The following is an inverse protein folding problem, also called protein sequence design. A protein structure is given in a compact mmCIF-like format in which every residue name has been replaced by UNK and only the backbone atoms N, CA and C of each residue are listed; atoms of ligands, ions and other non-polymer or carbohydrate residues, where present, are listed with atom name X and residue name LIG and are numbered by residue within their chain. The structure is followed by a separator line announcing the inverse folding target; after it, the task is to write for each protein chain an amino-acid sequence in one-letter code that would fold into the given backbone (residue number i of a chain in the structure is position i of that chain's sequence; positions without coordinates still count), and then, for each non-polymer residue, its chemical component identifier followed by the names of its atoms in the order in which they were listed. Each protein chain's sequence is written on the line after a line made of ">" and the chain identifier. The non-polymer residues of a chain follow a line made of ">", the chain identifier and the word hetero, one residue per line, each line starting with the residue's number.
data_IF_508020882987
#
_entry.id   IF_508020882987
#
_cell.length_a   1.000
_cell.length_b   1.000
_cell.length_c   1.000
_cell.angle_alpha   90.00
_cell.angle_beta   90.00
_cell.angle_gamma   90.00
#
_symmetry.space_group_name_H-M   'P 1'
#
loop_
_entity.id
_entity.type
_entity.pdbx_description
1 polymer ?
#
# COMPACT_ATOMS: atom_id res chain seq x y z
N UNK A 1 18.44 -6.50 -11.82
CA UNK A 1 17.40 -5.89 -11.40
C UNK A 1 16.41 -6.43 -9.82
N UNK A 2 15.97 -6.01 -8.99
CA UNK A 2 14.97 -5.97 -7.62
C UNK A 2 14.18 -7.08 -8.18
N UNK A 3 13.76 -8.03 -7.97
CA UNK A 3 12.93 -8.80 -7.68
C UNK A 3 12.15 -8.44 -6.86
N UNK A 4 12.05 -7.03 -6.08
CA UNK A 4 11.24 -6.74 -4.88
C UNK A 4 10.49 -5.25 -5.21
N UNK A 5 9.12 -5.37 -4.43
CA UNK A 5 8.35 -3.82 -4.81
C UNK A 5 7.93 -3.55 -3.43
N UNK A 6 7.72 -2.41 -3.04
CA UNK A 6 6.82 -1.57 -2.20
C UNK A 6 5.85 -1.12 -2.41
N UNK A 7 4.78 -1.63 -1.79
CA UNK A 7 3.13 -1.34 -1.66
C UNK A 7 2.98 -0.32 -1.06
N UNK A 8 2.56 0.43 -1.04
CA UNK A 8 2.26 1.74 -0.50
C UNK A 8 0.13 1.83 -0.44
N UNK A 9 -0.29 1.60 0.79
CA UNK A 9 -1.59 1.00 0.59
C UNK A 9 -2.37 2.12 1.55
N UNK A 10 -3.35 2.88 1.11
CA UNK A 10 -3.87 3.08 1.72
C UNK A 10 -3.79 5.00 2.45
N UNK A 11 -2.62 5.54 2.21
CA UNK A 11 -1.97 5.74 2.80
C UNK A 11 -2.48 7.60 2.06
N UNK A 12 -3.93 7.94 2.51
CA UNK A 12 -4.34 8.90 1.44
C UNK A 12 -4.90 9.98 2.37
N UNK A 13 -5.21 11.18 2.21
CA UNK A 13 -6.11 12.26 2.60
C UNK A 13 -7.56 12.15 3.15
N UNK A 14 -8.36 10.93 2.16
CA UNK A 14 -9.46 10.07 2.24
C UNK A 14 -10.06 10.03 3.99
N UNK A 15 -8.12 9.31 4.92
CA UNK A 15 -8.63 8.93 5.98
C UNK A 15 -8.52 10.11 6.98
N UNK A 16 -8.16 11.49 6.80
CA UNK A 16 -7.66 12.78 7.62
C UNK A 16 -9.75 12.64 8.41
N UNK A 17 -10.65 12.67 7.11
CA UNK A 17 -11.98 13.16 7.57
C UNK A 17 -12.77 12.09 7.49
N UNK A 18 -12.06 10.67 8.34
CA UNK A 18 -12.78 10.27 9.39
C UNK A 18 -13.04 9.92 10.62
N UNK A 19 -14.16 10.18 11.30
CA UNK A 19 -14.41 10.44 12.69
C UNK A 19 -13.06 9.36 13.83
N UNK A 20 -13.21 8.31 13.82
CA UNK A 20 -11.34 7.55 13.72
C UNK A 20 -10.38 8.08 13.54
N UNK A 21 -10.26 9.02 12.79
CA UNK A 21 -9.12 9.29 12.56
C UNK A 21 -8.21 9.89 13.86
N UNK A 22 -7.13 9.56 14.16
CA UNK A 22 -6.17 9.97 15.32
C UNK A 22 -4.63 10.35 15.01
N UNK A 23 -4.64 11.71 15.23
CA UNK A 23 -3.26 12.66 14.24
C UNK A 23 -2.04 12.49 15.29
N UNK A 24 -2.22 11.45 16.36
CA UNK A 24 -0.97 11.47 17.03
C UNK A 24 -0.59 9.95 16.95
N UNK A 25 -1.21 9.16 16.66
CA UNK A 25 -0.85 7.72 15.84
C UNK A 25 -0.37 7.65 14.47
N UNK A 26 -1.35 9.08 13.59
CA UNK A 26 -0.52 9.17 12.37
C UNK A 26 0.91 9.72 12.57
N UNK A 27 1.42 10.55 13.59
CA UNK A 27 2.25 11.13 13.66
C UNK A 27 3.09 10.28 14.16
N UNK A 28 3.22 9.46 14.66
CA UNK A 28 3.86 8.26 15.23
C UNK A 28 4.29 7.22 14.20
N UNK A 29 3.11 7.03 13.16
CA UNK A 29 3.56 6.06 12.27
C UNK A 29 4.26 6.98 11.06
N UNK A 30 4.28 8.10 10.35
CA UNK A 30 4.91 9.14 9.54
C UNK A 30 6.59 8.42 9.46
N UNK A 31 7.22 8.33 10.44
CA UNK A 31 8.56 8.34 10.38
C UNK A 31 9.10 6.70 10.15
N UNK A 32 8.81 5.48 10.61
CA UNK A 32 9.12 4.74 10.17
C UNK A 32 8.47 4.00 8.47
N UNK A 33 7.38 4.58 8.28
CA UNK A 33 6.87 4.70 6.52
C UNK A 33 7.81 5.47 6.06
N UNK A 34 8.37 6.58 6.26
CA UNK A 34 9.32 7.49 5.72
C UNK A 34 10.30 6.19 5.38
N UNK A 35 11.11 6.01 6.44
CA UNK A 35 12.39 5.08 6.34
C UNK A 35 12.00 3.98 5.53
N UNK A 36 10.93 3.32 5.10
CA UNK A 36 10.61 2.49 4.19
C UNK A 36 10.61 2.69 2.98
N UNK A 37 10.31 3.72 2.89
CA UNK A 37 10.05 4.69 1.13
C UNK A 37 11.53 5.00 0.69
N UNK A 38 11.76 5.25 1.87
CA UNK A 38 13.63 6.19 1.59
C UNK A 38 14.56 4.99 1.22
N UNK A 39 14.18 3.80 2.25
CA UNK A 39 15.14 2.62 1.96
C UNK A 39 14.72 2.09 0.65
N UNK A 40 13.14 1.95 0.23
CA UNK A 40 12.73 1.30 -1.18
C UNK A 40 13.61 2.46 -2.14
N UNK A 41 13.67 4.00 -2.35
CA UNK A 41 14.09 4.70 -2.88
C UNK A 41 15.82 4.05 -3.33
N UNK A 42 16.47 3.98 -2.45
CA UNK A 42 18.18 3.73 -2.23
C UNK A 42 18.02 2.21 -2.84
N UNK A 43 17.62 1.37 -2.46
CA UNK A 43 17.49 0.12 -3.38
C UNK A 43 16.77 -0.26 -4.70
N UNK A 44 16.08 1.27 -5.13
CA UNK A 44 15.96 1.29 -6.64
C UNK A 44 14.91 -0.01 -6.55
N UNK A 45 13.94 0.20 -5.57
CA UNK A 45 13.05 -0.52 -5.55
C UNK A 45 11.69 -0.17 -6.16
N UNK A 46 10.83 -0.35 -7.10
CA UNK A 46 9.49 0.23 -7.56
C UNK A 46 8.21 0.50 -6.31
N UNK A 47 8.23 1.64 -6.36
CA UNK A 47 6.76 2.28 -5.34
C UNK A 47 5.81 2.15 -5.86
N UNK A 48 4.76 1.27 -5.75
CA UNK A 48 3.83 0.59 -5.99
C UNK A 48 2.45 1.86 -5.07
N UNK A 49 2.01 2.66 -5.38
CA UNK A 49 1.05 3.49 -4.49
C UNK A 49 -0.61 2.70 -4.83
N UNK A 50 -0.95 2.29 -3.62
CA UNK A 50 -3.05 2.30 -3.79
C UNK A 50 -3.22 2.90 -2.97
N UNK A 51 -4.47 3.42 -4.04
CA UNK A 51 -5.62 4.56 -3.33
C UNK A 51 -6.79 3.75 -3.42
N UNK A 52 -7.62 3.52 -2.04
CA UNK A 52 -9.16 3.51 -2.19
C UNK A 52 -9.83 4.85 -2.46
N UNK A 53 -10.65 4.42 -3.48
CA UNK A 53 -12.17 5.34 -3.94
C UNK A 53 -13.33 4.46 -4.11
N UNK A 54 -14.15 5.25 -3.84
CA UNK A 54 -15.72 5.06 -4.00
C UNK A 54 -16.61 6.04 -4.79
N UNK A 55 -15.98 6.16 -6.08
CA UNK A 55 -17.13 7.25 -6.65
C UNK A 55 -18.55 6.72 -6.80
N UNK A 56 -19.43 8.05 -6.34
CA UNK A 56 -20.86 8.40 -5.88
C UNK A 56 -21.26 7.82 -4.74
N UNK A 57 -20.50 7.29 -3.35
CA UNK A 57 -20.70 7.20 -2.41
C UNK A 57 -20.61 8.34 -1.28
N UNK A 58 -20.30 9.78 -1.59
CA UNK A 58 -20.69 10.70 -1.56
C UNK A 58 -19.82 10.52 0.22
N UNK A 59 -19.00 9.50 0.73
CA UNK A 59 -18.26 9.50 1.94
C UNK A 59 -16.67 10.03 1.50
N UNK A 60 -15.96 10.17 2.03
CA UNK A 60 -14.47 10.74 1.81
C UNK A 60 -13.66 10.03 0.79
N UNK A 61 -14.34 9.46 0.54
CA UNK A 61 -13.25 8.50 -0.73
C UNK A 61 -13.90 7.90 -1.99
N UNK A 62 -14.95 9.44 -2.20
CA UNK A 62 -15.54 9.39 -3.15
C UNK A 62 -14.60 10.51 -3.90
N UNK A 63 -13.95 9.86 -4.81
CA UNK A 63 -12.84 11.07 -5.80
C UNK A 63 -13.65 12.41 -6.17
N UNK A 64 -14.68 12.67 -6.30
CA UNK A 64 -15.35 13.90 -6.12
C UNK A 64 -15.32 14.95 -5.31
N UNK A 65 -14.89 14.60 -3.98
CA UNK A 65 -14.36 15.66 -2.99
C UNK A 65 -12.97 15.91 -3.66
N UNK A 66 -12.15 15.15 -3.99
CA UNK A 66 -11.30 15.70 -3.44
C UNK A 66 -9.86 14.83 -2.76
N UNK A 67 -9.99 14.35 -1.94
CA UNK A 67 -9.56 14.42 -0.79
C UNK A 67 -9.26 11.86 -1.15
N UNK A 68 -8.83 11.77 -2.34
CA UNK A 68 -8.40 10.66 -2.64
C UNK A 68 -7.02 10.74 -3.38
N UNK A 69 -5.76 11.72 -2.57
CA UNK A 69 -4.87 11.64 -3.16
C UNK A 69 -4.25 11.32 -2.01
N UNK A 70 -2.77 11.18 -2.08
CA UNK A 70 -1.67 10.69 -1.53
C UNK A 70 -1.59 11.94 -0.36
N UNK A 71 -0.97 11.62 1.27
CA UNK A 71 -0.76 12.70 1.85
C UNK A 71 0.52 13.42 1.39
N UNK A 72 0.51 14.33 2.17
CA UNK A 72 1.69 15.23 2.15
C UNK A 72 3.18 14.80 1.99
N UNK A 73 3.55 13.42 3.15
CA UNK A 73 4.34 12.56 3.43
C UNK A 73 5.30 11.78 2.54
N UNK A 74 3.74 11.69 2.14
CA UNK A 74 4.07 10.08 1.09
C UNK A 74 3.95 10.50 -0.61
N UNK A 75 4.09 11.75 -1.10
CA UNK A 75 4.22 12.13 -2.73
C UNK A 75 5.16 11.73 -3.39
N UNK A 76 6.24 11.03 -2.86
CA UNK A 76 6.95 10.29 -4.12
C UNK A 76 6.58 9.75 -4.74
N UNK A 77 7.75 9.35 -6.32
CA UNK A 77 7.44 9.30 -7.20
C UNK A 77 7.04 7.78 -7.13
N UNK A 78 5.68 7.35 -7.01
CA UNK A 78 5.45 5.90 -7.52
C UNK A 78 5.56 5.53 -9.21
N UNK A 79 5.95 4.83 -9.15
CA UNK A 79 6.42 3.69 -10.68
C UNK A 79 5.05 3.68 -11.55
N UNK A 80 3.70 2.84 -10.30
CA UNK A 80 2.13 2.82 -10.83
C UNK A 80 1.52 3.69 -9.63
N UNK A 81 0.42 4.00 -9.86
CA UNK A 81 -0.70 4.04 -8.89
C UNK A 81 -2.06 3.47 -9.37
N UNK A 82 -2.25 2.56 -8.45
CA UNK A 82 -3.72 2.06 -8.45
C UNK A 82 -4.92 2.28 -7.91
N UNK A 83 -6.42 2.13 -7.77
CA UNK A 83 -7.05 2.50 -7.26
C UNK A 83 -8.22 1.43 -7.02
N UNK A 84 -8.63 0.70 -5.59
CA UNK A 84 -9.13 -0.29 -5.47
C UNK A 84 -10.24 0.30 -4.98
N UNK A 85 -11.65 -0.40 -5.28
CA UNK A 85 -13.18 -0.18 -4.89
C UNK A 85 -13.53 -0.72 -3.52
N UNK A 86 -12.89 -2.20 -3.05
CA UNK A 86 -13.31 -2.92 -1.48
C UNK A 86 -11.34 -3.36 -1.24
N UNK A 87 -11.87 -3.49 0.13
CA UNK A 87 -10.84 -4.06 0.89
C UNK A 87 -9.77 -4.54 0.28
N UNK A 88 -9.74 -5.36 -0.59
CA UNK A 88 -8.83 -6.50 -1.48
C UNK A 88 -8.24 -5.64 -2.38
N UNK A 89 -7.08 -5.05 -2.42
CA UNK A 89 -5.87 -4.38 -3.56
C UNK A 89 -5.38 -5.48 -4.67
N UNK A 90 -5.79 -6.93 -4.31
CA UNK A 90 -5.46 -7.47 -5.60
C UNK A 90 -6.84 -8.01 -6.48
N UNK A 91 -7.91 -7.53 -6.36
CA UNK A 91 -9.00 -8.32 -7.11
C UNK A 91 -9.39 -6.77 -7.50
N UNK A 92 -9.32 -6.98 -8.91
CA UNK A 92 -9.70 -5.82 -10.05
C UNK A 92 -8.80 -4.74 -10.05
N UNK A 93 -7.67 -4.66 -9.27
CA UNK A 93 -6.37 -3.35 -9.79
C UNK A 93 -5.32 -3.46 -10.62
N UNK A 94 -5.85 -4.92 -11.32
CA UNK A 94 -4.42 -5.41 -12.18
C UNK A 94 -2.76 -5.13 -11.84
N UNK A 95 -2.93 -5.26 -10.37
CA UNK A 95 -1.70 -5.24 -9.75
C UNK A 95 -0.70 -6.64 -9.75
N UNK A 96 -1.35 -7.62 -9.90
CA UNK A 96 -0.79 -8.97 -10.26
C UNK A 96 -0.23 -8.92 -11.25
N UNK A 97 -0.76 -8.74 -11.96
CA UNK A 97 -0.81 -9.06 -13.62
C UNK A 97 0.74 -7.75 -13.92
N UNK A 98 0.59 -6.61 -13.08
CA UNK A 98 1.77 -5.22 -13.22
C UNK A 98 3.02 -6.10 -12.91
N UNK A 99 3.15 -6.78 -11.32
CA UNK A 99 3.83 -7.60 -10.58
C UNK A 99 5.17 -8.81 -11.59
N UNK A 100 3.85 -9.04 -12.09
CA UNK A 100 4.49 -10.74 -13.10
C UNK A 100 4.81 -9.87 -14.27
N UNK A 101 5.03 -8.95 -14.98
CA UNK A 101 4.95 -7.85 -15.76
C UNK A 101 6.54 -7.44 -15.54
N UNK A 102 7.14 -7.12 -14.70
CA UNK A 102 8.05 -6.54 -14.44
C UNK A 102 9.28 -7.08 -13.49
N UNK A 103 8.61 -8.59 -13.53
CA UNK A 103 9.26 -9.50 -13.17
C UNK A 103 9.85 -9.42 -11.45
N UNK A 104 8.47 -9.33 -10.95
CA UNK A 104 8.60 -8.98 -9.08
C UNK A 104 7.90 -9.81 -8.62
N UNK A 105 8.79 -10.50 -7.38
CA UNK A 105 8.82 -11.60 -7.05
C UNK A 105 8.33 -11.98 -5.50
N UNK A 106 8.89 -10.53 -5.08
CA UNK A 106 8.78 -10.04 -4.07
C UNK A 106 7.95 -8.96 -3.24
N UNK A 107 7.10 -8.69 -3.01
CA UNK A 107 6.77 -7.28 -2.25
C UNK A 107 6.66 -7.39 -0.74
N UNK A 108 6.95 -5.46 -0.28
CA UNK A 108 7.07 -5.40 0.92
C UNK A 108 5.34 -4.62 0.73
N UNK A 109 4.43 -4.85 2.13
CA UNK A 109 3.60 -4.00 2.18
C UNK A 109 3.58 -2.92 3.32
N UNK A 110 3.37 -1.74 3.27
CA UNK A 110 3.18 -0.46 4.21
C UNK A 110 1.74 0.43 4.26
N UNK A 111 1.32 0.84 5.19
CA UNK A 111 -0.02 1.73 4.72
C UNK A 111 -0.50 2.00 6.37
N UNK A 112 -1.98 2.70 6.26
CA UNK A 112 -2.37 3.18 7.04
C UNK A 112 -3.23 2.38 7.56
N UNK A 113 -4.03 1.73 6.86
CA UNK A 113 -5.48 0.17 7.24
C UNK A 113 -4.26 -0.79 7.65
N UNK A 114 -3.44 -1.07 7.57
CA UNK A 114 -2.43 -2.36 7.91
C UNK A 114 -3.07 -3.14 9.12
N UNK A 115 -3.91 -2.75 9.91
CA UNK A 115 -4.43 -3.42 11.49
C UNK A 115 -5.33 -4.98 10.60
N UNK A 116 -5.76 -5.21 9.46
CA UNK A 116 -6.22 -6.07 9.09
C UNK A 116 -5.57 -6.86 8.31
N UNK A 117 -4.61 -6.30 8.01
CA UNK A 117 -3.61 -6.39 6.68
C UNK A 117 -2.04 -7.75 7.44
N UNK A 118 -1.81 -7.12 8.74
CA UNK A 118 -0.95 -7.43 9.44
C UNK A 118 -1.04 -8.66 10.04
N UNK A 119 -2.19 -9.41 10.56
CA UNK A 119 -2.13 -10.58 11.26
C UNK A 119 -2.40 -11.39 10.56
N UNK A 120 -2.95 -11.26 9.28
CA UNK A 120 -3.06 -12.09 7.80
C UNK A 120 -2.11 -12.37 7.19
N UNK A 121 -1.09 -11.89 6.94
CA UNK A 121 -0.16 -11.62 5.91
C UNK A 121 1.40 -11.79 6.81
N UNK A 122 1.61 -12.40 8.13
CA UNK A 122 2.78 -13.15 8.24
C UNK A 122 2.57 -14.17 8.62
N UNK A 123 0.75 -14.88 8.39
CA UNK A 123 0.91 -16.63 8.05
C UNK A 123 0.26 -17.39 7.34
N UNK A 124 0.35 -16.31 5.72
CA UNK A 124 0.32 -16.92 4.66
C UNK A 124 1.97 -16.65 4.33
N UNK A 125 2.24 -17.92 4.41
CA UNK A 125 3.90 -18.69 3.57
C UNK A 125 3.13 -19.62 2.75
N UNK A 126 3.33 -19.30 1.53
CA UNK A 126 2.98 -20.22 0.71
C UNK A 126 4.48 -21.09 0.49
N UNK A 127 4.76 -22.35 0.80
CA UNK A 127 5.20 -23.47 0.33
C UNK A 127 4.83 -24.24 -0.41
N UNK A 128 5.90 -25.17 -0.60
CA UNK A 128 6.50 -24.79 -2.09
C UNK A 128 5.53 -25.72 -2.87
N UNK A 129 5.16 -25.38 -4.43
CA UNK A 129 4.32 -26.09 -5.29
C UNK A 129 4.10 -25.93 -6.85
N UNK A 130 3.98 -24.75 -7.07
CA UNK A 130 3.82 -23.82 -8.31
C UNK A 130 5.26 -22.98 -8.45
N UNK A 131 5.52 -23.07 -9.72
CA UNK A 131 6.32 -22.04 -10.46
C UNK A 131 5.67 -20.84 -10.48
N UNK A 132 5.91 -19.55 -10.21
CA UNK A 132 5.85 -18.02 -9.89
C UNK A 132 4.58 -18.00 -9.33
N UNK A 133 5.37 -18.16 -7.75
CA UNK A 133 4.96 -17.40 -6.47
C UNK A 133 5.37 -16.11 -6.30
N UNK A 134 4.20 -15.05 -6.23
CA UNK A 134 4.73 -13.59 -5.19
C UNK A 134 5.13 -13.56 -3.67
N UNK A 135 6.18 -13.53 -2.95
CA UNK A 135 6.52 -13.32 -1.47
C UNK A 135 5.65 -12.23 -0.99
N UNK A 136 5.10 -12.64 0.24
CA UNK A 136 4.30 -10.89 0.59
C UNK A 136 4.97 -10.94 2.02
N UNK A 137 6.09 -9.68 2.29
CA UNK A 137 6.28 -9.33 3.70
C UNK A 137 5.73 -8.22 3.93
N UNK A 138 5.06 -8.25 5.11
CA UNK A 138 4.15 -7.03 5.72
C UNK A 138 5.35 -7.05 6.68
N UNK A 139 5.75 -5.45 6.73
CA UNK A 139 6.80 -4.96 7.85
C UNK A 139 5.45 -3.61 8.02
N UNK A 140 5.10 -4.46 9.07
CA UNK A 140 4.35 -3.36 10.20
C UNK A 140 5.47 -2.34 11.33
N UNK A 141 5.15 -1.21 10.58
CA UNK A 141 5.72 -0.41 12.36
C UNK A 141 5.12 -0.84 13.67
N UNK A 142 5.65 -2.10 14.36
CA UNK A 142 5.13 -1.84 15.37
C UNK A 142 6.21 -0.94 16.25
N UNK A 143 5.14 0.12 16.86
CA UNK A 143 5.61 1.07 18.04
C UNK A 143 6.82 0.17 19.03
#
# INVERSE_FOLDING_TARGET
>A
MSATALLLIDAQNSFTARDYWQAERYQAFVPPLRRLIDAAHAAAMPLVRILHAEPGGGTPFDPALGLVTPLLEFTDRAAVTFTKRVHNAFTDTGLEAWLREHGIRRVVICGIRTEQCCETTARMTPRPGGRDGVTFSARCGSS
#
